data_IF_268641795098
#
_entry.id   IF_268641795098
#
_cell.length_a   1.000
_cell.length_b   1.000
_cell.length_c   1.000
_cell.angle_alpha   90.00
_cell.angle_beta   90.00
_cell.angle_gamma   90.00
#
_symmetry.space_group_name_H-M   'P 1'
#
loop_
_entity.id
_entity.type
_entity.pdbx_description
1 polymer ?
#
# COMPACT_ATOMS: atom_id res chain seq x y z
N UNK A 1 -32.95 20.44 0.79
CA UNK A 1 -31.49 20.12 0.07
C UNK A 1 -31.40 20.66 -1.28
N UNK A 2 -31.19 22.15 -1.10
CA UNK A 2 -31.09 22.49 -2.77
C UNK A 2 -30.02 22.33 -3.61
N UNK A 3 -30.00 21.54 -4.67
CA UNK A 3 -28.91 21.12 -5.38
C UNK A 3 -28.13 22.26 -5.80
N UNK A 4 -27.14 22.21 -5.66
CA UNK A 4 -25.89 23.47 -6.12
C UNK A 4 -25.70 22.93 -7.44
N UNK A 5 -26.29 23.86 -8.48
CA UNK A 5 -26.04 23.37 -9.97
C UNK A 5 -24.77 24.31 -10.52
N UNK A 6 -23.98 23.76 -11.13
CA UNK A 6 -22.28 24.67 -11.32
C UNK A 6 -22.98 24.42 -13.10
N UNK A 7 -22.00 25.96 -13.45
CA UNK A 7 -22.27 25.72 -15.01
C UNK A 7 -21.09 24.58 -15.72
N UNK A 8 -21.90 23.92 -16.35
CA UNK A 8 -21.14 23.51 -16.81
C UNK A 8 -20.57 24.11 -18.63
N UNK A 9 -19.08 23.52 -19.33
CA UNK A 9 -19.22 23.97 -20.75
C UNK A 9 -19.62 23.43 -21.80
N UNK A 10 -20.83 24.47 -22.38
CA UNK A 10 -21.97 24.46 -23.12
C UNK A 10 -23.56 23.93 -22.97
N UNK A 11 -23.70 24.16 -21.89
CA UNK A 11 -25.05 25.28 -21.01
C UNK A 11 -25.39 23.96 -20.25
N UNK A 12 -24.98 22.77 -20.53
CA UNK A 12 -25.48 21.71 -19.42
C UNK A 12 -25.59 22.01 -17.73
N UNK A 13 -26.45 21.39 -17.11
CA UNK A 13 -26.12 21.97 -15.73
C UNK A 13 -25.78 20.56 -15.04
N UNK A 14 -24.25 20.66 -14.30
CA UNK A 14 -23.79 19.61 -13.51
C UNK A 14 -23.90 19.61 -12.28
N UNK A 15 -24.65 18.67 -11.65
CA UNK A 15 -24.96 18.64 -10.39
C UNK A 15 -23.18 18.06 -9.50
N UNK A 16 -22.97 18.55 -8.63
CA UNK A 16 -22.08 18.43 -7.75
C UNK A 16 -21.54 16.67 -7.18
N UNK A 17 -22.37 16.30 -7.23
CA UNK A 17 -23.04 14.67 -6.61
C UNK A 17 -23.06 13.33 -8.07
N UNK A 18 -22.71 14.37 -8.82
CA UNK A 18 -22.23 13.48 -10.21
C UNK A 18 -20.88 12.52 -9.94
N UNK A 19 -21.34 10.95 -10.06
CA UNK A 19 -19.92 10.14 -10.58
C UNK A 19 -19.33 10.69 -12.02
N UNK A 20 -17.78 10.77 -11.57
CA UNK A 20 -16.86 11.24 -12.73
C UNK A 20 -16.44 10.03 -13.29
N UNK A 21 -16.60 9.03 -13.21
CA UNK A 21 -16.68 8.27 -13.73
C UNK A 21 -17.38 7.37 -15.15
N UNK A 22 -18.81 8.04 -14.57
CA UNK A 22 -20.34 8.04 -15.32
C UNK A 22 -20.04 9.22 -16.87
N UNK A 23 -19.06 10.15 -16.40
CA UNK A 23 -19.01 11.50 -17.49
C UNK A 23 -18.40 11.05 -18.43
N UNK A 24 -18.78 11.58 -19.99
CA UNK A 24 -18.17 10.68 -21.28
C UNK A 24 -16.86 11.37 -21.40
N UNK A 25 -16.48 12.47 -21.02
CA UNK A 25 -14.91 12.83 -20.32
C UNK A 25 -13.99 11.42 -20.34
N UNK A 26 -14.52 11.09 -19.17
CA UNK A 26 -13.74 10.01 -18.32
C UNK A 26 -13.11 8.97 -19.27
N UNK A 27 -14.16 7.93 -20.03
CA UNK A 27 -13.70 6.80 -21.01
C UNK A 27 -12.62 7.63 -21.63
N UNK A 28 -13.10 8.80 -22.45
CA UNK A 28 -12.13 10.06 -23.52
C UNK A 28 -10.79 9.90 -22.73
N UNK A 29 -10.38 10.30 -21.40
CA UNK A 29 -9.19 10.19 -20.55
C UNK A 29 -8.29 9.15 -20.66
N UNK A 30 -9.21 8.20 -19.99
CA UNK A 30 -8.77 6.66 -20.20
C UNK A 30 -8.27 6.44 -21.31
N UNK A 31 -8.65 6.18 -22.79
CA UNK A 31 -8.74 5.93 -23.90
C UNK A 31 -6.76 6.49 -24.23
N UNK A 32 -6.92 7.86 -24.30
CA UNK A 32 -6.09 8.81 -24.27
C UNK A 32 -4.51 8.88 -23.65
N UNK A 33 -4.86 8.07 -22.40
CA UNK A 33 -3.79 8.07 -21.40
C UNK A 33 -3.51 6.52 -22.57
N UNK A 34 -4.19 5.50 -21.93
CA UNK A 34 -3.61 3.96 -22.99
C UNK A 34 -3.17 4.02 -24.24
N UNK A 35 -3.53 4.89 -25.39
CA UNK A 35 -2.66 5.58 -25.97
C UNK A 35 -1.56 5.69 -26.24
N UNK A 36 -1.00 7.06 -25.01
CA UNK A 36 0.10 7.30 -24.83
C UNK A 36 0.95 6.72 -24.36
N UNK A 37 0.45 5.51 -23.02
CA UNK A 37 1.79 4.73 -22.77
C UNK A 37 2.89 4.11 -23.44
N UNK A 38 2.36 2.98 -24.35
CA UNK A 38 3.17 2.37 -25.32
C UNK A 38 4.22 3.05 -25.63
N UNK A 39 4.38 4.08 -26.14
CA UNK A 39 4.91 5.29 -26.78
C UNK A 39 6.00 6.01 -25.97
N UNK A 40 6.27 5.50 -24.45
CA UNK A 40 6.68 5.91 -22.83
C UNK A 40 8.01 4.74 -22.87
N UNK A 41 8.84 5.67 -22.93
CA UNK A 41 10.61 4.55 -22.23
C UNK A 41 9.97 4.73 -20.54
N UNK A 42 10.53 4.46 -20.06
CA UNK A 42 11.12 3.66 -18.68
C UNK A 42 11.04 5.28 -17.77
N UNK A 43 11.63 6.33 -18.01
CA UNK A 43 11.46 7.50 -17.36
C UNK A 43 10.20 8.26 -17.78
N UNK A 44 9.33 8.05 -18.68
CA UNK A 44 8.18 8.33 -19.13
C UNK A 44 8.14 9.73 -20.09
N UNK A 45 9.60 9.53 -20.87
CA UNK A 45 10.10 9.95 -22.10
C UNK A 45 9.29 9.60 -23.33
N UNK A 46 9.08 10.12 -24.30
CA UNK A 46 8.94 9.29 -25.77
C UNK A 46 10.15 9.56 -26.62
N UNK A 47 10.95 8.04 -26.84
CA UNK A 47 11.75 8.39 -27.87
C UNK A 47 11.12 8.18 -29.48
N UNK A 48 11.47 9.22 -30.16
CA UNK A 48 10.53 9.57 -31.68
C UNK A 48 11.93 8.70 -32.74
N UNK A 49 13.04 8.40 -32.05
CA UNK A 49 13.71 7.58 -32.89
C UNK A 49 13.77 5.94 -32.86
N UNK A 50 13.31 5.79 -32.02
CA UNK A 50 13.02 4.30 -31.77
C UNK A 50 12.10 3.37 -32.76
N UNK A 51 12.35 2.02 -32.72
CA UNK A 51 11.61 1.43 -33.66
C UNK A 51 9.92 1.54 -33.48
N UNK A 52 9.21 1.71 -34.36
CA UNK A 52 7.52 2.25 -34.08
C UNK A 52 7.52 3.27 -33.62
N UNK A 53 7.86 4.18 -33.66
CA UNK A 53 7.90 5.36 -32.77
C UNK A 53 6.70 6.09 -33.33
N UNK A 54 5.77 6.80 -32.61
CA UNK A 54 4.44 7.09 -33.08
C UNK A 54 4.75 8.62 -33.57
N UNK A 55 3.93 9.19 -35.08
CA UNK A 55 4.30 10.81 -35.51
C UNK A 55 4.14 11.92 -34.65
N UNK A 56 5.01 12.58 -33.79
CA UNK A 56 5.00 13.34 -33.03
C UNK A 56 3.76 14.19 -32.95
N UNK A 57 3.21 14.68 -34.27
CA UNK A 57 1.58 15.06 -34.02
C UNK A 57 0.49 14.80 -33.48
N UNK A 58 1.24 12.67 -33.51
CA UNK A 58 -0.26 11.80 -32.75
C UNK A 58 0.03 11.86 -31.62
N UNK A 59 1.34 12.23 -31.19
CA UNK A 59 1.21 12.25 -29.34
C UNK A 59 0.63 13.61 -29.14
N UNK A 60 1.10 14.81 -29.19
CA UNK A 60 0.88 16.01 -28.94
C UNK A 60 -1.58 15.83 -28.85
N UNK A 61 -1.76 15.22 -30.09
CA UNK A 61 -3.39 15.29 -30.45
C UNK A 61 -3.79 14.30 -29.62
N UNK A 62 -3.02 13.26 -28.96
CA UNK A 62 -3.73 12.29 -27.67
C UNK A 62 -3.04 13.33 -26.40
N UNK A 63 -2.40 13.80 -26.00
CA UNK A 63 -2.20 14.82 -24.94
C UNK A 63 -2.88 15.74 -25.09
N UNK A 64 -3.39 16.62 -26.12
CA UNK A 64 -4.69 17.36 -25.96
C UNK A 64 -6.17 16.72 -25.80
N UNK A 65 -6.17 15.53 -26.62
CA UNK A 65 -7.36 14.71 -25.69
C UNK A 65 -7.56 14.41 -24.38
N UNK A 66 -6.15 14.50 -23.58
CA UNK A 66 -6.76 13.92 -21.92
C UNK A 66 -6.81 15.18 -21.57
N UNK A 67 -6.02 16.35 -22.19
CA UNK A 67 -6.22 17.97 -21.63
C UNK A 67 -7.43 18.08 -21.66
N UNK A 68 -8.06 18.55 -22.56
CA UNK A 68 -9.66 18.55 -22.95
C UNK A 68 -10.27 17.73 -21.90
N UNK A 69 -10.22 16.95 -21.94
CA UNK A 69 -10.97 15.47 -20.80
C UNK A 69 -10.99 16.28 -19.83
N UNK A 70 -9.77 16.45 -19.01
CA UNK A 70 -9.04 16.74 -17.94
C UNK A 70 -10.25 18.25 -17.54
N UNK A 71 -10.53 18.88 -18.40
CA UNK A 71 -11.03 20.20 -18.41
C UNK A 71 -12.85 20.24 -17.95
N UNK A 72 -12.95 18.88 -19.35
CA UNK A 72 -14.65 18.85 -19.09
C UNK A 72 -14.61 18.00 -17.76
N UNK A 73 -14.22 17.51 -16.74
CA UNK A 73 -14.17 16.56 -15.74
C UNK A 73 -13.91 17.62 -14.76
N UNK A 74 -13.31 18.70 -14.82
CA UNK A 74 -12.59 19.84 -13.58
C UNK A 74 -14.13 20.54 -13.07
N UNK A 75 -15.16 20.51 -13.53
CA UNK A 75 -16.02 21.14 -13.29
C UNK A 75 -17.33 20.70 -12.48
N UNK A 76 -16.70 19.36 -12.47
CA UNK A 76 -17.32 17.54 -11.31
C UNK A 76 -16.55 18.04 -9.82
N UNK A 77 -15.72 18.43 -9.90
CA UNK A 77 -14.69 18.46 -8.80
C UNK A 77 -14.10 19.90 -8.68
N UNK A 78 -14.68 20.63 -7.60
CA UNK A 78 -14.62 22.32 -7.95
C UNK A 78 -13.46 22.37 -6.47
N UNK A 79 -13.20 21.76 -6.30
CA UNK A 79 -12.11 21.52 -4.86
C UNK A 79 -10.97 21.46 -5.78
N UNK A 80 -10.41 20.52 -6.66
CA UNK A 80 -9.13 20.54 -7.50
C UNK A 80 -9.18 21.45 -8.50
N UNK A 81 -10.09 22.42 -8.65
CA UNK A 81 -9.83 23.10 -10.17
C UNK A 81 -8.32 23.62 -9.91
N UNK A 82 -7.84 24.25 -8.81
CA UNK A 82 -6.62 24.78 -9.24
C UNK A 82 -5.57 23.57 -9.05
N UNK A 83 -5.45 22.19 -9.58
CA UNK A 83 -5.05 20.88 -9.61
C UNK A 83 -5.41 20.97 -11.13
N UNK A 84 -6.27 20.75 -11.66
CA UNK A 84 -6.71 20.70 -12.77
C UNK A 84 -6.44 21.55 -14.30
N UNK A 85 -5.75 23.24 -13.53
CA UNK A 85 -5.73 23.73 -14.31
C UNK A 85 -3.65 23.63 -14.09
N UNK A 86 -3.17 23.24 -13.17
CA UNK A 86 -1.66 23.31 -13.06
C UNK A 86 -1.61 22.03 -14.08
N UNK A 87 -2.06 20.92 -13.76
CA UNK A 87 -1.91 19.54 -14.88
C UNK A 87 -2.15 19.55 -16.19
N UNK A 88 -3.13 20.35 -16.98
CA UNK A 88 -3.53 20.72 -18.38
C UNK A 88 -2.13 21.74 -18.59
N UNK A 89 -1.99 22.62 -17.68
CA UNK A 89 -0.41 23.55 -18.02
C UNK A 89 0.80 22.63 -18.06
N UNK A 90 0.99 21.54 -17.03
CA UNK A 90 2.38 20.30 -17.28
C UNK A 90 2.28 19.91 -18.18
N UNK A 91 0.85 18.91 -18.69
CA UNK A 91 0.39 18.29 -19.98
C UNK A 91 1.17 19.21 -21.57
N UNK A 92 0.28 20.46 -21.61
CA UNK A 92 1.28 21.52 -22.88
C UNK A 92 2.21 22.02 -22.52
N UNK A 93 3.00 21.79 -21.70
CA UNK A 93 4.74 22.07 -20.83
C UNK A 93 5.14 20.91 -21.75
N UNK A 94 4.92 19.53 -21.34
CA UNK A 94 5.59 18.29 -21.83
C UNK A 94 5.67 18.35 -23.19
N UNK A 95 4.50 18.36 -24.14
CA UNK A 95 4.52 18.52 -25.22
C UNK A 95 5.48 19.49 -25.97
N UNK A 96 5.19 21.28 -25.62
CA UNK A 96 6.28 22.44 -26.25
C UNK A 96 7.72 21.99 -25.67
N UNK A 97 8.03 21.16 -24.47
CA UNK A 97 9.49 20.80 -24.50
C UNK A 97 10.03 19.24 -25.30
N UNK A 98 8.92 18.99 -26.08
CA UNK A 98 9.38 17.53 -26.81
C UNK A 98 9.34 16.17 -26.69
N UNK A 99 8.48 16.32 -25.41
CA UNK A 99 7.98 14.81 -24.91
C UNK A 99 9.40 14.34 -24.15
N UNK A 100 10.46 15.36 -23.53
CA UNK A 100 11.44 14.38 -22.56
C UNK A 100 10.58 14.20 -21.54
N UNK A 101 11.83 13.62 -20.68
CA UNK A 101 11.59 13.19 -19.01
C UNK A 101 10.36 14.26 -18.52
N UNK A 102 9.24 13.83 -18.16
CA UNK A 102 8.17 14.60 -17.60
C UNK A 102 8.59 14.77 -16.29
N UNK A 103 7.77 16.35 -16.28
CA UNK A 103 7.70 17.19 -15.03
C UNK A 103 6.62 18.01 -14.74
N UNK A 104 6.22 17.27 -13.59
CA UNK A 104 4.60 17.26 -13.15
C UNK A 104 5.05 18.26 -11.52
N UNK A 105 5.99 18.72 -11.27
CA UNK A 105 5.95 19.40 -9.88
C UNK A 105 5.13 20.34 -9.70
N UNK A 106 4.74 20.95 -10.97
CA UNK A 106 3.66 22.42 -10.64
C UNK A 106 2.34 21.96 -9.83
N UNK A 107 1.69 20.42 -10.80
CA UNK A 107 0.65 19.77 -10.77
C UNK A 107 1.01 19.30 -9.46
N UNK A 108 1.87 18.43 -8.99
CA UNK A 108 1.66 17.57 -7.51
C UNK A 108 1.73 18.75 -6.60
N UNK A 109 2.49 19.82 -7.29
CA UNK A 109 2.17 21.07 -5.88
C UNK A 109 0.78 21.48 -5.46
N UNK A 110 0.02 21.42 -6.20
CA UNK A 110 -1.62 21.65 -6.28
C UNK A 110 -2.37 21.16 -5.90
N UNK A 111 -1.67 19.75 -6.11
CA UNK A 111 -2.92 18.45 -5.50
C UNK A 111 -2.53 18.34 -3.88
N UNK A 112 -3.62 18.60 -3.72
CA UNK A 112 -3.67 18.54 -1.75
C UNK A 112 -4.67 17.72 -1.33
N UNK A 113 -4.87 16.89 -1.62
CA UNK A 113 -6.16 15.81 -1.13
C UNK A 113 -6.67 15.49 0.43
N UNK A 114 -5.29 15.58 0.67
CA UNK A 114 -5.27 15.85 2.54
C UNK A 114 -6.01 17.13 3.10
N UNK A 115 -6.15 18.31 2.29
CA UNK A 115 -6.51 19.62 2.97
C UNK A 115 -8.53 19.84 2.88
N UNK A 116 -8.51 18.80 2.56
CA UNK A 116 -10.43 18.83 2.81
C UNK A 116 -11.02 17.10 2.44
N UNK A 117 -10.40 15.96 3.68
CA UNK A 117 -10.78 14.93 3.74
C UNK A 117 -12.65 14.87 3.95
N UNK A 118 -13.04 14.84 3.32
CA UNK A 118 -14.71 14.49 3.71
C UNK A 118 -14.71 13.23 3.06
N UNK A 119 -15.41 12.58 3.63
CA UNK A 119 -16.35 11.08 3.37
C UNK A 119 -16.79 10.78 1.54
N UNK A 120 -16.58 10.03 1.05
CA UNK A 120 -16.92 10.11 -0.33
C UNK A 120 -16.71 11.25 -1.65
N UNK A 121 -15.64 11.97 -0.89
CA UNK A 121 -15.28 13.12 -1.74
C UNK A 121 -14.68 12.13 -2.93
N UNK A 122 -14.83 12.71 -4.47
CA UNK A 122 -13.99 11.95 -5.07
C UNK A 122 -12.72 12.88 -5.42
N UNK A 123 -11.80 12.45 -6.40
CA UNK A 123 -10.43 12.68 -7.05
C UNK A 123 -10.71 12.39 -8.15
N UNK A 124 -10.11 13.16 -9.07
CA UNK A 124 -9.45 12.69 -10.29
C UNK A 124 -7.89 12.83 -10.17
N UNK A 125 -7.31 11.72 -10.37
CA UNK A 125 -5.83 11.99 -10.18
C UNK A 125 -4.78 11.61 -11.85
N UNK A 126 -4.31 12.04 -12.40
CA UNK A 126 -3.45 11.99 -13.47
C UNK A 126 -2.19 12.52 -13.41
N UNK A 127 -1.15 11.62 -12.95
CA UNK A 127 0.44 11.86 -13.58
C UNK A 127 0.80 10.71 -14.16
N UNK A 128 2.14 11.01 -14.78
CA UNK A 128 3.16 10.17 -15.17
C UNK A 128 3.82 9.70 -13.67
N UNK A 129 3.66 8.24 -13.64
CA UNK A 129 4.32 7.89 -11.99
C UNK A 129 4.55 6.38 -12.72
N UNK A 130 5.29 5.60 -11.34
CA UNK A 130 5.57 4.43 -11.23
C UNK A 130 4.48 3.77 -10.42
N UNK A 131 4.09 2.76 -9.92
CA UNK A 131 3.36 2.02 -9.35
C UNK A 131 3.62 0.77 -8.63
N UNK A 132 3.71 1.02 -6.81
CA UNK A 132 4.69 0.30 -5.85
C UNK A 132 3.79 -1.63 -6.28
N UNK A 133 4.35 -2.23 -6.36
CA UNK A 133 3.88 -3.58 -6.03
C UNK A 133 3.36 -3.55 -8.02
N UNK A 134 3.55 -2.77 -8.67
CA UNK A 134 2.98 -3.01 -10.02
C UNK A 134 4.07 -2.31 -11.57
N UNK A 135 3.54 -1.63 -12.00
CA UNK A 135 4.40 -1.08 -12.88
C UNK A 135 5.90 0.18 -12.51
N UNK A 136 7.03 -0.81 -12.38
CA UNK A 136 8.25 0.04 -12.22
C UNK A 136 8.48 1.34 -13.15
N UNK A 137 7.83 1.10 -14.28
CA UNK A 137 8.59 1.79 -15.50
C UNK A 137 7.55 3.87 -15.24
N UNK A 138 7.57 4.37 -15.56
CA UNK A 138 7.00 6.04 -15.37
C UNK A 138 5.89 5.56 -16.26
N UNK A 139 5.04 6.13 -16.24
CA UNK A 139 3.26 5.95 -17.29
C UNK A 139 2.65 6.83 -16.82
N UNK A 140 1.85 7.41 -17.27
CA UNK A 140 0.96 8.14 -17.44
C UNK A 140 -0.75 6.96 -16.78
N UNK A 141 -0.91 7.35 -15.62
CA UNK A 141 -1.89 6.74 -15.31
C UNK A 141 -2.71 8.24 -14.71
N UNK A 142 -4.42 7.80 -14.99
CA UNK A 142 -5.68 8.32 -14.84
C UNK A 142 -6.13 7.23 -13.67
N UNK A 143 -6.68 7.76 -12.82
CA UNK A 143 -7.00 7.55 -11.91
C UNK A 143 -8.50 8.17 -11.16
N UNK A 144 -9.73 7.47 -10.97
CA UNK A 144 -10.69 8.38 -10.12
C UNK A 144 -10.86 7.12 -8.50
N UNK A 145 -10.34 7.89 -7.69
CA UNK A 145 -10.89 7.23 -6.43
C UNK A 145 -11.92 8.33 -6.01
N UNK A 146 -12.23 7.58 -4.74
CA UNK A 146 -13.06 8.45 -3.28
C UNK A 146 -12.82 7.92 -2.34
N UNK A 147 -12.73 8.85 -1.23
CA UNK A 147 -11.78 9.31 -0.20
C UNK A 147 -12.94 8.32 1.03
N UNK A 148 -12.51 7.53 2.13
CA UNK A 148 -13.16 7.15 3.03
C UNK A 148 -13.06 7.32 4.12
N UNK A 149 -13.75 8.58 4.60
CA UNK A 149 -13.18 8.92 5.78
C UNK A 149 -14.71 10.00 6.79
N UNK A 150 -15.13 8.41 7.06
CA UNK A 150 -16.68 8.25 8.06
C UNK A 150 -16.49 9.39 8.98
N UNK A 151 -17.20 9.78 10.06
CA UNK A 151 -17.10 10.58 11.17
C UNK A 151 -16.56 9.68 12.04
N UNK A 152 -16.33 8.53 12.26
CA UNK A 152 -15.79 7.99 13.44
C UNK A 152 -14.38 7.99 13.19
N UNK A 153 -13.81 7.49 11.84
CA UNK A 153 -12.61 7.51 11.39
C UNK A 153 -11.72 9.21 11.96
N UNK A 154 -12.84 10.21 11.80
CA UNK A 154 -12.17 11.53 11.62
C UNK A 154 -11.88 11.91 13.50
N UNK A 155 -13.20 10.88 13.88
CA UNK A 155 -12.88 11.56 15.26
C UNK A 155 -11.68 10.94 16.00
N UNK A 156 -11.42 9.76 15.70
CA UNK A 156 -10.20 8.61 16.17
C UNK A 156 -9.00 9.81 15.74
N UNK A 157 -8.88 10.09 14.28
CA UNK A 157 -7.54 10.68 13.84
C UNK A 157 -7.67 11.94 14.85
N UNK A 158 -8.49 13.12 14.72
CA UNK A 158 -8.76 14.24 16.06
C UNK A 158 -8.12 13.78 16.74
N UNK A 159 -8.55 13.05 17.61
CA UNK A 159 -8.58 13.00 19.41
C UNK A 159 -6.98 11.79 19.74
N UNK A 160 -6.56 10.68 18.59
CA UNK A 160 -5.91 9.38 19.59
C UNK A 160 -4.75 9.01 18.38
N UNK A 161 -4.97 9.33 16.84
CA UNK A 161 -3.95 8.65 15.96
C UNK A 161 -3.91 9.80 14.88
N UNK A 162 -3.29 11.23 15.24
CA UNK A 162 -2.70 12.23 14.52
C UNK A 162 -2.51 12.21 13.15
N UNK A 163 -2.73 11.87 12.29
CA UNK A 163 -2.18 11.29 10.83
C UNK A 163 -3.11 12.49 9.54
N UNK A 164 -2.53 13.25 9.65
CA UNK A 164 -2.53 14.78 9.10
C UNK A 164 -2.73 14.45 7.35
N UNK A 165 -1.10 13.60 6.95
CA UNK A 165 -1.10 12.97 5.80
C UNK A 165 -1.58 12.01 4.86
N UNK A 166 -1.94 11.04 5.40
CA UNK A 166 -2.56 9.89 5.63
C UNK A 166 -4.34 10.22 4.98
N UNK A 167 -4.66 9.03 3.51
CA UNK A 167 -6.12 9.27 3.18
C UNK A 167 -6.18 7.25 3.03
N UNK A 168 -7.38 7.36 3.36
CA UNK A 168 -8.03 6.22 2.79
C UNK A 168 -8.79 6.88 1.97
N UNK A 169 -8.66 5.50 0.74
CA UNK A 169 -9.45 5.68 -0.61
C UNK A 169 -9.83 4.34 -1.09
N UNK A 170 -10.46 4.37 -2.13
CA UNK A 170 -11.29 3.48 -3.15
C UNK A 170 -11.10 3.46 -4.47
N UNK A 171 -10.76 2.51 -5.24
CA UNK A 171 -10.99 2.91 -6.92
C UNK A 171 -12.35 2.82 -6.99
N UNK A 172 -12.63 4.00 -7.94
CA UNK A 172 -13.34 3.68 -8.62
C UNK A 172 -13.84 3.83 -10.41
N UNK A 173 -12.94 3.61 -10.84
CA UNK A 173 -12.23 3.69 -11.96
C UNK A 173 -10.89 3.89 -12.15
N UNK A 174 -9.98 2.74 -13.09
CA UNK A 174 -8.66 3.42 -13.41
C UNK A 174 -8.26 3.12 -15.13
N UNK A 175 -6.86 3.77 -15.35
CA UNK A 175 -6.22 2.71 -16.01
C UNK A 175 -5.13 1.90 -15.73
N UNK A 176 -4.41 1.50 -17.06
CA UNK A 176 -3.86 -0.15 -16.80
C UNK A 176 -2.84 -0.45 -15.62
N UNK A 177 -1.98 0.71 -15.13
CA UNK A 177 -0.90 0.83 -14.07
C UNK A 177 -1.56 0.15 -12.59
N UNK A 178 -3.07 0.40 -12.01
CA UNK A 178 -3.27 0.23 -10.90
C UNK A 178 -4.27 -1.31 -11.78
N UNK A 179 -4.35 -1.93 -12.54
CA UNK A 179 -4.18 -3.43 -12.87
C UNK A 179 -3.49 -4.13 -12.57
N UNK A 180 -2.80 -4.44 -10.98
CA UNK A 180 -1.83 -4.50 -10.53
C UNK A 180 -2.15 -4.93 -8.95
N UNK A 181 -0.97 -5.33 -8.57
CA UNK A 181 -1.34 -5.58 -7.35
C UNK A 181 -0.85 -3.94 -5.84
N UNK A 182 -0.71 -2.94 -6.64
CA UNK A 182 -0.22 -1.62 -6.04
C UNK A 182 -1.79 -1.49 -5.06
N UNK A 183 -1.77 -1.16 -3.96
CA UNK A 183 -2.83 -0.43 -3.32
C UNK A 183 -2.74 0.62 -2.81
N UNK A 184 -1.30 1.39 -3.22
CA UNK A 184 -1.38 3.06 -2.75
C UNK A 184 -0.81 3.43 -4.22
N UNK A 185 -1.03 4.94 -3.65
CA UNK A 185 -1.15 6.35 -4.06
C UNK A 185 0.23 6.98 -3.12
N UNK A 186 1.07 7.44 -3.93
CA UNK A 186 1.76 7.88 -3.21
C UNK A 186 2.77 9.09 -4.13
N UNK A 187 2.67 10.71 -3.72
CA UNK A 187 3.55 11.65 -3.98
C UNK A 187 5.12 11.28 -4.46
N UNK A 188 5.22 10.33 -4.07
CA UNK A 188 7.20 10.08 -4.47
C UNK A 188 7.40 9.58 -5.55
N UNK A 189 6.21 8.40 -5.87
CA UNK A 189 5.82 7.98 -7.29
C UNK A 189 6.26 8.77 -8.83
N UNK A 190 5.70 10.22 -8.62
CA UNK A 190 5.42 11.24 -9.39
C UNK A 190 6.84 11.51 -10.35
N UNK A 191 6.28 11.65 -11.52
CA UNK A 191 7.62 12.65 -12.11
C UNK A 191 7.62 13.89 -12.01
N UNK A 192 8.80 14.78 -11.40
CA UNK A 192 8.90 15.66 -11.10
C UNK A 192 10.64 15.79 -11.57
N UNK A 193 10.87 17.48 -11.62
CA UNK A 193 12.00 18.09 -12.25
C UNK A 193 12.98 17.77 -10.91
N UNK A 194 12.26 17.74 -9.91
CA UNK A 194 13.02 17.82 -8.26
C UNK A 194 12.01 17.04 -7.43
N UNK A 195 12.36 16.39 -6.31
CA UNK A 195 11.64 16.21 -5.27
C UNK A 195 10.96 17.02 -4.38
N UNK A 196 9.98 17.59 -3.93
CA UNK A 196 9.44 18.51 -2.75
C UNK A 196 10.36 18.50 -1.62
N UNK A 197 10.71 19.31 -0.78
CA UNK A 197 10.81 19.41 0.06
C UNK A 197 10.14 18.42 1.65
N UNK A 198 8.90 18.49 1.38
CA UNK A 198 7.70 17.52 2.08
C UNK A 198 6.79 17.34 1.24
N UNK A 199 6.26 16.19 1.12
CA UNK A 199 5.06 15.12 0.95
C UNK A 199 4.31 15.86 1.77
N UNK A 200 2.41 15.87 1.28
CA UNK A 200 1.78 16.44 2.16
C UNK A 200 0.60 14.91 1.93
N UNK A 201 0.66 14.61 1.57
CA UNK A 201 -0.43 13.31 1.90
C UNK A 201 0.34 11.68 1.20
N UNK A 202 -0.64 11.11 1.78
CA UNK A 202 -0.22 9.22 1.21
C UNK A 202 -1.19 8.68 1.29
N UNK A 203 -2.00 8.10 0.38
CA UNK A 203 -2.57 7.47 0.01
C UNK A 203 -2.67 5.54 -0.22
N UNK A 204 -3.93 4.87 0.58
CA UNK A 204 -3.75 3.62 0.87
C UNK A 204 -5.16 3.14 0.35
N UNK A 205 -5.35 1.83 -0.89
CA UNK A 205 -6.80 1.57 -1.53
C UNK A 205 -7.54 0.51 -0.91
N UNK A 206 -8.12 0.92 0.58
CA UNK A 206 -8.68 -0.12 1.39
C UNK A 206 -9.40 -0.62 0.76
N UNK A 207 -10.68 -0.55 -0.24
CA UNK A 207 -11.16 -1.05 -0.65
C UNK A 207 -10.52 -2.53 -1.62
N UNK A 208 -9.43 -2.30 -2.49
CA UNK A 208 -8.46 -3.43 -2.87
C UNK A 208 -7.88 -4.08 -1.86
N UNK A 209 -7.25 -3.60 -0.38
CA UNK A 209 -6.92 -4.50 0.69
C UNK A 209 -7.92 -5.18 0.72
N UNK A 210 -9.41 -4.46 1.17
CA UNK A 210 -10.07 -5.59 2.03
C UNK A 210 -10.63 -6.95 0.76
N UNK A 211 -10.26 -6.41 -0.40
CA UNK A 211 -11.11 -7.32 -1.29
C UNK A 211 -10.29 -8.85 -1.25
N UNK A 212 -8.69 -8.17 -0.79
CA UNK A 212 -8.02 -9.05 -1.66
C UNK A 212 -7.57 -9.85 -0.09
N UNK A 213 -8.19 -9.36 0.89
CA UNK A 213 -7.67 -9.94 1.75
C UNK A 213 -8.79 -10.72 2.63
N UNK A 214 -10.27 -10.71 2.19
CA UNK A 214 -11.41 -11.64 2.18
C UNK A 214 -11.15 -12.77 1.40
N UNK A 215 -10.27 -12.51 0.33
CA UNK A 215 -10.23 -13.85 -0.86
C UNK A 215 -9.51 -14.62 -0.61
N UNK A 216 -8.11 -14.19 -0.28
CA UNK A 216 -7.09 -15.12 0.42
C UNK A 216 -7.54 -15.52 1.83
N UNK A 217 -7.98 -14.42 2.80
CA UNK A 217 -8.58 -15.37 4.46
C UNK A 217 -9.07 -16.45 3.87
N UNK A 218 -10.45 -16.04 2.63
CA UNK A 218 -11.39 -17.67 2.77
C UNK A 218 -10.66 -18.69 2.42
N UNK A 219 -9.64 -18.68 1.34
CA UNK A 219 -8.65 -19.19 0.90
C UNK A 219 -7.67 -20.27 1.70
N UNK A 220 -7.22 -19.50 2.86
CA UNK A 220 -6.41 -19.73 3.52
C UNK A 220 -7.31 -20.95 4.81
N UNK A 221 -8.20 -20.41 4.88
CA UNK A 221 -9.09 -20.93 5.77
C UNK A 221 -9.48 -22.11 5.67
N UNK A 222 -9.92 -22.62 4.23
CA UNK A 222 -10.16 -23.45 3.90
C UNK A 222 -9.30 -24.27 3.79
N UNK A 223 -7.87 -24.16 2.92
CA UNK A 223 -6.48 -24.86 2.67
C UNK A 223 -6.31 -25.46 4.59
N UNK A 224 -6.49 -24.64 5.13
CA UNK A 224 -5.59 -24.36 6.53
C UNK A 224 -6.88 -25.74 7.64
N UNK A 225 -8.07 -25.40 7.24
CA UNK A 225 -8.94 -26.09 8.47
C UNK A 225 -9.25 -25.52 9.36
N UNK A 226 -8.89 -23.62 9.19
CA UNK A 226 -9.12 -22.92 10.69
C UNK A 226 -10.74 -22.81 10.81
N UNK A 227 -11.04 -22.92 11.93
CA UNK A 227 -12.32 -22.53 12.99
C UNK A 227 -12.41 -20.97 12.95
N UNK A 228 -12.78 -20.04 11.71
CA UNK A 228 -13.03 -19.25 12.36
C UNK A 228 -14.30 -18.35 13.75
N UNK A 229 -13.88 -17.61 14.59
CA UNK A 229 -15.46 -17.09 15.33
C UNK A 229 -16.80 -16.54 14.40
N UNK A 230 -18.18 -16.98 14.60
CA UNK A 230 -18.96 -16.62 13.75
C UNK A 230 -18.85 -15.08 13.18
N UNK A 231 -18.98 -13.92 13.94
CA UNK A 231 -18.84 -12.73 13.59
C UNK A 231 -17.40 -12.39 13.23
N UNK A 232 -16.54 -13.03 12.79
CA UNK A 232 -15.46 -13.00 11.98
C UNK A 232 -15.49 -13.82 10.85
N UNK A 233 -16.18 -14.63 10.72
CA UNK A 233 -17.15 -15.37 9.35
C UNK A 233 -17.40 -14.72 8.02
N UNK A 234 -18.30 -13.69 9.03
CA UNK A 234 -19.12 -12.91 8.39
C UNK A 234 -18.57 -11.41 8.04
N UNK A 235 -17.47 -11.09 9.12
CA UNK A 235 -16.69 -9.87 8.09
C UNK A 235 -16.21 -10.67 7.17
N UNK A 236 -15.40 -11.24 6.81
CA UNK A 236 -14.35 -12.16 5.50
C UNK A 236 -15.63 -12.00 4.50
N UNK A 237 -16.70 -12.00 4.80
CA UNK A 237 -17.91 -12.05 3.93
C UNK A 237 -18.32 -10.45 3.41
N UNK A 238 -18.00 -9.30 4.40
CA UNK A 238 -18.43 -8.20 4.25
C UNK A 238 -17.31 -7.37 3.77
N UNK A 239 -17.61 -6.89 2.23
CA UNK A 239 -16.45 -5.55 2.06
C UNK A 239 -16.58 -4.07 2.51
N UNK A 240 -17.42 -3.76 2.97
CA UNK A 240 -17.49 -2.73 3.54
C UNK A 240 -16.92 -2.70 4.82
N UNK A 241 -17.12 -3.63 5.43
CA UNK A 241 -16.79 -4.14 7.18
C UNK A 241 -15.11 -3.90 7.26
N UNK A 242 -14.43 -4.93 5.81
CA UNK A 242 -13.18 -4.91 5.75
C UNK A 242 -12.69 -4.02 5.73
N UNK A 243 -13.11 -2.83 5.06
CA UNK A 243 -13.04 -2.02 4.34
C UNK A 243 -12.74 -0.69 5.43
N UNK A 244 -13.62 -0.71 6.15
CA UNK A 244 -13.73 0.16 7.80
C UNK A 244 -12.56 -0.68 8.39
N UNK A 245 -11.73 -1.91 8.67
CA UNK A 245 -10.94 -2.44 9.10
C UNK A 245 -9.69 -1.97 8.66
N UNK A 246 -9.45 -2.47 7.33
CA UNK A 246 -8.14 -1.72 6.97
C UNK A 246 -8.00 -0.33 6.68
N UNK A 247 -8.86 0.65 7.05
CA UNK A 247 -8.48 2.52 6.88
C UNK A 247 -8.58 2.80 8.60
N UNK A 248 -8.83 2.30 9.44
CA UNK A 248 -8.08 2.36 10.90
C UNK A 248 -7.00 1.60 11.09
N UNK A 249 -6.52 0.40 10.44
CA UNK A 249 -5.44 0.49 10.60
C UNK A 249 -4.35 0.50 10.00
N UNK A 250 -4.69 1.05 8.54
CA UNK A 250 -3.66 1.83 7.78
C UNK A 250 -3.42 3.18 8.40
N UNK A 251 -4.67 4.01 9.13
CA UNK A 251 -4.00 5.66 9.73
C UNK A 251 -3.08 5.34 10.97
N UNK A 252 -3.48 4.02 11.51
CA UNK A 252 -2.90 3.89 13.00
C UNK A 252 -0.97 3.20 12.55
N UNK A 253 -1.13 2.28 11.22
CA UNK A 253 0.29 1.58 10.79
C UNK A 253 0.89 2.99 9.97
N UNK A 254 0.81 3.39 9.49
CA UNK A 254 1.12 4.89 9.15
C UNK A 254 1.92 6.08 9.79
N UNK A 255 1.13 6.14 11.02
CA UNK A 255 1.36 6.95 11.61
C UNK A 255 2.39 6.79 12.76
N UNK A 256 2.62 5.08 13.02
CA UNK A 256 3.65 4.40 13.39
C UNK A 256 4.50 4.98 13.25
N UNK A 257 5.09 5.02 11.45
CA UNK A 257 6.57 5.36 11.71
C UNK A 257 6.91 6.27 11.93
N UNK A 258 6.20 7.58 12.27
CA UNK A 258 6.71 8.75 12.88
C UNK A 258 6.72 8.79 14.28
N UNK A 259 5.78 7.86 15.06
CA UNK A 259 6.33 7.57 16.80
C UNK A 259 6.74 6.55 17.15
N UNK A 260 7.02 6.97 18.25
CA UNK A 260 7.42 5.69 19.44
C UNK A 260 8.95 5.51 19.60
N UNK A 261 9.64 4.96 20.29
CA UNK A 261 10.99 5.22 20.64
C UNK A 261 11.33 4.46 19.56
N UNK A 262 12.49 5.47 18.53
CA UNK A 262 12.66 5.33 17.31
C UNK A 262 14.53 4.76 17.45
N UNK A 263 14.97 4.03 17.21
CA UNK A 263 16.08 3.90 16.42
C UNK A 263 16.82 4.65 15.12
N UNK A 264 15.60 4.76 14.34
CA UNK A 264 14.85 5.13 13.26
C UNK A 264 15.17 7.03 13.14
N UNK A 265 16.34 7.45 13.46
CA UNK A 265 16.71 8.56 13.52
C UNK A 265 16.04 9.45 12.27
N UNK A 266 15.14 10.57 12.62
CA UNK A 266 14.65 11.59 11.37
C UNK A 266 15.56 11.93 9.83
N UNK A 267 16.76 11.79 10.18
CA UNK A 267 17.78 12.26 9.39
C UNK A 267 18.35 10.66 8.80
N UNK A 268 18.11 9.31 9.16
CA UNK A 268 18.69 8.02 8.75
C UNK A 268 17.40 7.75 7.52
N UNK A 269 16.16 8.31 7.22
CA UNK A 269 15.11 7.95 6.01
C UNK A 269 15.68 7.39 4.73
N UNK A 270 17.37 8.02 4.30
CA UNK A 270 17.49 7.86 3.33
C UNK A 270 18.83 6.88 2.92
N UNK A 271 19.10 5.79 4.39
CA UNK A 271 20.07 5.60 4.63
C UNK A 271 19.90 3.84 3.94
N UNK A 272 20.85 2.86 3.44
CA UNK A 272 20.64 1.71 3.16
C UNK A 272 20.58 0.64 4.28
N UNK A 273 19.56 -0.07 4.57
CA UNK A 273 20.07 -1.17 5.72
C UNK A 273 19.53 -1.90 5.20
N UNK A 274 19.85 -3.51 6.24
CA UNK A 274 20.01 -5.05 5.90
C UNK A 274 18.38 -4.92 5.75
N UNK A 275 17.88 -6.04 5.27
CA UNK A 275 16.26 -5.98 4.89
C UNK A 275 15.28 -6.83 6.43
N UNK A 276 15.49 -7.07 7.10
CA UNK A 276 15.05 -7.59 8.09
C UNK A 276 15.31 -6.31 8.91
N UNK A 277 15.98 -4.97 9.30
CA UNK A 277 15.15 -4.07 9.74
C UNK A 277 14.04 -3.06 9.50
N UNK A 278 13.47 -3.33 7.40
CA UNK A 278 12.90 -2.87 7.26
C UNK A 278 11.16 -4.12 7.82
N UNK A 279 11.52 -4.99 7.58
CA UNK A 279 11.01 -6.09 8.21
C UNK A 279 10.15 -6.06 9.28
N UNK A 280 11.43 -5.34 10.61
CA UNK A 280 11.00 -5.58 11.77
C UNK A 280 10.01 -4.30 11.96
N UNK A 281 10.56 -2.80 11.21
CA UNK A 281 9.82 -1.48 11.02
C UNK A 281 8.70 -1.42 10.90
N UNK A 282 8.48 -2.74 9.34
CA UNK A 282 6.57 -3.21 8.91
C UNK A 282 5.55 -3.74 9.80
N UNK A 283 6.51 -5.04 10.75
CA UNK A 283 5.75 -5.10 11.81
C UNK A 283 5.32 -4.70 13.16
N UNK A 284 6.38 -3.53 13.92
CA UNK A 284 6.66 -3.09 14.43
C UNK A 284 5.15 -1.69 14.55
N UNK A 285 4.68 -1.56 13.30
CA UNK A 285 3.82 -0.47 12.89
C UNK A 285 2.57 -1.33 12.97
N UNK A 286 2.58 -2.41 12.16
CA UNK A 286 1.19 -3.41 12.12
C UNK A 286 1.17 -3.95 13.86
N UNK A 287 2.29 -4.36 14.51
CA UNK A 287 2.28 -4.87 15.87
C UNK A 287 1.31 -3.42 16.76
N UNK A 288 1.82 -2.40 16.42
CA UNK A 288 1.29 -1.01 17.15
C UNK A 288 -0.47 -0.96 16.87
N UNK A 289 -0.39 -0.83 15.65
CA UNK A 289 -1.96 -0.76 15.13
C UNK A 289 -2.84 -1.90 16.09
N UNK A 290 -2.66 -3.45 16.04
CA UNK A 290 -2.82 -4.17 16.44
C UNK A 290 -3.26 -4.13 18.16
N UNK A 291 -2.41 -3.51 18.66
CA UNK A 291 -1.97 -2.97 20.27
C UNK A 291 -3.39 -2.14 20.48
N UNK A 292 -3.37 -1.09 19.55
CA UNK A 292 -3.90 -0.12 19.74
C UNK A 292 -5.52 -1.00 19.52
N UNK A 293 -5.72 -1.86 18.24
CA UNK A 293 -7.04 -2.17 18.08
C UNK A 293 -7.81 -2.61 18.97
N UNK A 294 -6.87 -3.79 19.93
CA UNK A 294 -7.13 -4.50 20.99
C UNK A 294 -7.88 -3.76 22.27
N UNK A 295 -7.19 -2.28 22.28
CA UNK A 295 -7.47 -1.24 23.04
C UNK A 295 -8.58 -0.49 23.05
N UNK A 296 -8.92 -0.16 21.56
CA UNK A 296 -10.41 0.23 21.30
C UNK A 296 -11.34 -0.62 21.24
N UNK A 297 -11.28 -2.54 21.23
CA UNK A 297 -12.23 -3.05 21.16
C UNK A 297 -12.66 -3.32 22.64
N UNK A 298 -11.57 -3.04 23.88
CA UNK A 298 -11.96 -2.97 25.01
C UNK A 298 -12.61 -1.77 25.98
N UNK A 299 -12.28 -0.85 24.57
CA UNK A 299 -13.60 0.45 24.64
C UNK A 299 -14.55 -0.14 24.38
N UNK A 300 -15.06 -0.49 23.82
CA UNK A 300 -16.07 -1.09 23.03
C UNK A 300 -16.20 -0.37 21.75
N UNK A 301 -15.30 -0.02 20.86
CA UNK A 301 -15.45 0.46 19.61
C UNK A 301 -15.26 -1.20 18.80
N UNK A 302 -16.12 -1.76 17.58
CA UNK A 302 -16.03 -2.59 17.05
C UNK A 302 -15.06 -2.74 16.04
N UNK A 303 -14.69 -1.60 15.26
CA UNK A 303 -13.51 -1.89 14.62
C UNK A 303 -12.35 -2.29 14.92
N UNK A 304 -11.86 -2.25 16.32
CA UNK A 304 -10.74 -3.08 17.35
C UNK A 304 -10.74 -4.13 16.76
N UNK A 305 -11.77 -4.66 17.01
CA UNK A 305 -11.86 -6.48 16.99
C UNK A 305 -12.25 -6.89 15.36
N UNK A 306 -11.86 -6.32 14.63
CA UNK A 306 -11.87 -6.18 12.75
C UNK A 306 -10.51 -6.18 12.69
N UNK A 307 -9.71 -5.36 13.04
CA UNK A 307 -8.56 -4.97 12.61
C UNK A 307 -7.56 -5.48 13.30
N UNK A 308 -7.69 -6.56 14.50
CA UNK A 308 -7.03 -7.26 14.68
C UNK A 308 -6.88 -8.36 14.49
N UNK A 309 -7.96 -9.26 13.42
CA UNK A 309 -8.14 -10.30 12.76
C UNK A 309 -7.70 -10.28 11.47
N UNK A 310 -7.76 -8.72 10.71
CA UNK A 310 -6.91 -8.60 9.16
C UNK A 310 -5.82 -8.02 9.41
N UNK A 311 -5.50 -7.83 10.25
CA UNK A 311 -3.42 -7.77 10.84
C UNK A 311 -3.18 -9.70 11.10
N UNK A 312 -3.71 -10.05 11.76
CA UNK A 312 -2.81 -11.56 12.22
C UNK A 312 -3.28 -12.73 10.61
N UNK A 313 -4.43 -12.27 9.86
CA UNK A 313 -4.42 -13.06 8.56
C UNK A 313 -3.41 -12.43 7.14
N UNK A 314 -3.49 -11.46 7.01
CA UNK A 314 -2.80 -11.15 6.35
C UNK A 314 -1.20 -11.09 6.46
N UNK A 315 -0.52 -10.92 7.92
CA UNK A 315 0.47 -10.58 8.45
C UNK A 315 0.95 -12.55 8.35
N UNK A 316 0.01 -13.71 8.96
CA UNK A 316 0.40 -15.01 9.14
C UNK A 316 0.15 -15.47 7.32
N UNK A 317 -0.91 -15.47 6.55
CA UNK A 317 -1.02 -16.11 5.52
C UNK A 317 -1.24 -15.42 3.85
N UNK A 318 -1.11 -14.24 3.92
CA UNK A 318 -0.86 -13.59 2.92
C UNK A 318 0.45 -13.20 2.63
N UNK A 319 0.96 -12.47 3.17
CA UNK A 319 2.08 -11.13 3.04
C UNK A 319 3.57 -12.12 2.88
N UNK A 320 3.61 -13.41 3.53
CA UNK A 320 4.92 -14.30 3.23
C UNK A 320 4.89 -15.30 1.91
N UNK A 321 4.04 -15.03 1.36
CA UNK A 321 3.78 -16.04 0.13
C UNK A 321 2.99 -15.09 -1.18
N UNK A 322 2.96 -13.66 -0.68
CA UNK A 322 2.99 -13.10 -1.83
C UNK A 322 4.26 -12.41 -2.24
N UNK A 323 4.88 -12.19 -3.61
CA UNK A 323 5.78 -11.35 -4.33
C UNK A 323 6.43 -12.46 -4.58
N UNK A 324 7.96 -11.18 -5.14
CA UNK A 324 9.33 -12.56 -4.76
C UNK A 324 9.51 -12.20 -3.43
N UNK A 325 10.80 -13.42 -3.46
CA UNK A 325 11.89 -13.78 -2.15
C UNK A 325 12.94 -12.61 -1.88
N UNK A 326 13.25 -11.52 -2.98
CA UNK A 326 14.15 -11.39 -2.92
C UNK A 326 14.13 -10.01 -1.98
N UNK A 327 14.73 -9.98 -1.34
CA UNK A 327 14.51 -8.69 0.28
C UNK A 327 13.20 -8.43 0.57
N UNK A 328 12.22 -9.47 0.41
CA UNK A 328 11.24 -9.30 0.80
C UNK A 328 10.79 -9.42 2.64
N UNK A 329 10.90 -8.28 2.62
CA UNK A 329 10.57 -7.37 4.39
C UNK A 329 9.63 -7.86 4.98
N UNK A 330 7.97 -7.33 4.11
CA UNK A 330 6.51 -8.25 4.51
C UNK A 330 6.62 -9.41 4.95
N UNK A 331 7.05 -10.20 3.94
CA UNK A 331 6.69 -11.95 4.14
C UNK A 331 8.45 -12.26 5.02
N UNK A 332 8.76 -11.36 5.59
CA UNK A 332 9.79 -11.85 6.82
C UNK A 332 8.84 -11.48 8.42
N UNK A 333 8.42 -10.06 8.55
CA UNK A 333 7.51 -9.98 9.53
C UNK A 333 6.57 -10.80 9.21
N UNK A 334 6.14 -11.24 8.71
CA UNK A 334 4.62 -12.34 8.70
C UNK A 334 5.14 -13.71 8.84
N UNK A 335 6.63 -14.09 8.28
CA UNK A 335 7.05 -15.51 9.46
C UNK A 335 7.23 -15.09 10.95
N UNK A 336 7.64 -13.95 11.21
CA UNK A 336 7.54 -14.11 12.25
C UNK A 336 6.80 -13.97 13.20
N UNK A 337 5.67 -13.21 13.05
CA UNK A 337 4.77 -13.19 13.55
C UNK A 337 4.18 -14.87 13.79
N UNK A 338 3.84 -15.62 13.19
CA UNK A 338 3.45 -16.83 12.84
C UNK A 338 4.29 -17.86 13.72
N UNK A 339 5.38 -17.24 13.61
CA UNK A 339 7.00 -18.49 14.11
C UNK A 339 6.31 -18.59 15.83
N UNK A 340 6.44 -16.87 16.08
CA UNK A 340 6.06 -16.25 17.58
C UNK A 340 5.00 -17.08 17.98
N UNK A 341 4.00 -16.70 17.55
CA UNK A 341 2.97 -17.63 17.64
C UNK A 341 2.43 -18.95 17.82
N UNK A 342 3.40 -19.68 17.17
CA UNK A 342 3.49 -20.69 17.16
C UNK A 342 4.41 -21.69 18.56
N UNK A 343 5.69 -20.85 18.39
CA UNK A 343 6.60 -21.25 19.63
C UNK A 343 5.61 -20.80 20.74
N UNK A 344 4.59 -19.81 21.19
CA UNK A 344 4.13 -19.76 22.12
C UNK A 344 2.41 -20.68 22.56
N UNK A 345 2.57 -21.48 21.43
CA UNK A 345 1.49 -22.78 21.67
C UNK A 345 -0.19 -21.86 21.46
N UNK A 346 0.25 -20.81 20.41
CA UNK A 346 -1.18 -19.80 20.21
C UNK A 346 -1.85 -20.72 18.55
N UNK A 347 -0.62 -20.71 17.78
CA UNK A 347 -1.27 -21.47 16.66
C UNK A 347 -0.58 -22.95 16.69
N UNK A 348 -1.15 -23.74 16.26
CA UNK A 348 -0.64 -25.40 16.28
C UNK A 348 -1.23 -26.13 14.83
N UNK A 349 -0.88 -26.76 14.54
CA UNK A 349 -0.54 -27.47 13.83
C UNK A 349 -1.11 -28.88 13.86
N UNK A 350 -2.18 -29.89 13.79
CA UNK A 350 -2.43 -31.15 14.68
C UNK A 350 -3.48 -31.66 13.66
N UNK A 351 -3.16 -33.15 12.94
CA UNK A 351 -4.07 -33.73 12.11
C UNK A 351 -4.36 -32.64 11.15
N UNK A 352 -3.68 -32.46 10.31
CA UNK A 352 -3.65 -31.82 9.14
C UNK A 352 -4.72 -30.24 9.37
N UNK A 353 -5.07 -29.53 10.39
CA UNK A 353 -5.73 -28.39 10.92
C UNK A 353 -4.70 -27.56 11.55
N UNK A 354 -4.84 -26.48 10.82
CA UNK A 354 -4.24 -25.29 12.36
C UNK A 354 -4.91 -24.87 12.97
N UNK A 355 -4.99 -24.87 14.32
CA UNK A 355 -5.85 -24.50 15.51
C UNK A 355 -5.03 -23.19 15.93
N UNK A 356 -5.91 -22.31 15.96
CA UNK A 356 -5.69 -20.72 17.04
C UNK A 356 -6.29 -20.41 17.82
N UNK A 357 -5.14 -20.35 18.81
CA UNK A 357 -6.08 -19.81 19.97
C UNK A 357 -6.38 -18.29 20.26
N UNK A 358 -7.96 -17.87 19.69
CA UNK A 358 -8.59 -16.90 19.62
C UNK A 358 -8.52 -16.18 21.17
N UNK A 359 -8.67 -16.65 22.45
CA UNK A 359 -8.19 -15.85 23.58
C UNK A 359 -7.17 -15.66 24.26
N UNK A 360 -5.71 -16.37 23.45
CA UNK A 360 -4.77 -15.70 23.81
C UNK A 360 -4.03 -15.55 22.75
N UNK A 361 -4.52 -15.14 21.51
CA UNK A 361 -3.63 -14.21 20.04
C UNK A 361 -3.64 -13.22 20.74
N UNK A 362 -4.08 -12.10 21.03
CA UNK A 362 -3.72 -11.15 21.50
C UNK A 362 -3.00 -10.37 22.55
N UNK A 363 -2.91 -11.34 23.48
CA UNK A 363 -1.76 -11.14 24.73
C UNK A 363 -0.26 -11.40 23.97
N UNK A 364 0.01 -12.49 23.24
CA UNK A 364 0.61 -12.98 22.93
C UNK A 364 1.33 -12.26 21.94
N UNK A 365 0.82 -11.47 20.74
CA UNK A 365 1.22 -10.62 19.47
C UNK A 365 1.57 -9.72 20.57
N UNK A 366 0.85 -8.82 21.55
CA UNK A 366 1.37 -8.23 22.07
C UNK A 366 2.92 -7.97 23.05
N UNK A 367 3.21 -9.26 23.30
CA UNK A 367 4.13 -9.78 23.62
C UNK A 367 5.40 -9.48 22.66
N UNK A 368 5.21 -10.06 21.05
CA UNK A 368 6.20 -9.68 20.56
C UNK A 368 6.49 -8.15 19.98
N UNK A 369 5.10 -7.62 20.23
CA UNK A 369 5.09 -5.92 19.57
C UNK A 369 6.00 -5.50 21.03
N UNK A 370 5.91 -5.89 22.13
CA UNK A 370 6.45 -5.01 23.39
C UNK A 370 8.26 -5.70 23.34
N UNK A 371 8.98 -6.44 22.88
CA UNK A 371 9.73 -7.58 22.44
C UNK A 371 10.54 -6.39 21.37
N UNK A 372 9.89 -6.16 20.35
CA UNK A 372 10.22 -5.48 19.31
C UNK A 372 10.49 -3.43 19.50
N UNK A 373 9.33 -2.83 20.36
CA UNK A 373 9.59 -1.74 20.82
C UNK A 373 10.72 -1.74 21.34
N UNK A 374 10.99 -3.14 22.48
CA UNK A 374 12.55 -3.08 23.44
C UNK A 374 13.53 -3.06 22.30
N UNK A 375 13.65 -3.71 21.83
CA UNK A 375 14.78 -4.21 20.83
C UNK A 375 15.15 -2.54 20.45
N UNK A 376 13.99 -1.73 19.74
CA UNK A 376 13.79 -0.18 19.02
C UNK A 376 14.52 1.25 20.51
N UNK A 377 13.65 0.81 21.82
CA UNK A 377 14.02 1.54 22.53
C UNK A 377 15.85 1.52 23.12
N UNK A 378 16.40 0.47 22.80
CA UNK A 378 17.49 0.18 23.58
C UNK A 378 18.97 -0.13 22.33
N UNK A 379 18.09 0.16 20.94
CA UNK A 379 18.93 0.92 20.08
C UNK A 379 19.52 2.67 20.47
N UNK A 380 18.85 3.14 21.10
CA UNK A 380 19.76 4.64 21.21
C UNK A 380 21.30 4.45 22.17
N UNK A 381 21.22 2.81 22.61
CA UNK A 381 22.49 2.89 23.26
C UNK A 381 23.61 2.19 22.79
N UNK A 382 23.09 1.90 21.08
CA UNK A 382 23.89 0.98 20.50
C UNK A 382 24.32 1.60 19.04
N UNK A 383 26.20 1.31 18.42
CA UNK A 383 26.18 1.59 17.78
C UNK A 383 25.28 0.81 16.28
N UNK A 384 25.19 1.60 15.29
CA UNK A 384 24.62 0.90 14.34
C UNK A 384 24.73 -0.37 13.97
N UNK A 385 25.62 -1.22 13.79
CA UNK A 385 26.11 -2.40 13.34
C UNK A 385 25.70 -3.40 14.34
N UNK A 386 26.07 -2.95 15.70
CA UNK A 386 25.78 -3.82 16.71
C UNK A 386 23.87 -3.92 17.22
N UNK A 387 23.54 -2.80 17.16
CA UNK A 387 21.86 -2.73 16.78
C UNK A 387 21.38 -3.82 15.51
N UNK A 388 22.14 -3.62 14.73
CA UNK A 388 21.77 -4.46 13.28
C UNK A 388 21.82 -5.82 13.94
N UNK A 389 23.24 -6.40 14.55
CA UNK A 389 23.15 -7.46 14.85
C UNK A 389 22.13 -8.04 15.96
N UNK A 390 21.63 -6.84 16.94
CA UNK A 390 20.85 -7.42 17.82
C UNK A 390 19.83 -8.18 17.20
N UNK A 391 19.30 -6.81 16.38
CA UNK A 391 17.77 -7.56 15.34
C UNK A 391 17.91 -8.51 14.48
N UNK A 392 18.97 -9.11 13.85
CA UNK A 392 19.37 -10.47 13.75
C UNK A 392 18.98 -11.32 14.60
N UNK A 393 20.06 -11.51 15.86
CA UNK A 393 19.62 -12.30 16.69
C UNK A 393 17.90 -12.71 17.00
N UNK A 394 17.50 -11.40 17.15
CA UNK A 394 16.00 -11.70 17.62
C UNK A 394 14.91 -12.32 16.48
N UNK A 395 15.11 -12.35 14.93
CA UNK A 395 14.38 -12.76 14.02
C UNK A 395 15.22 -14.09 13.82
N UNK A 396 16.42 -14.53 14.24
CA UNK A 396 17.37 -15.89 13.84
C UNK A 396 16.92 -16.62 15.27
N UNK A 397 16.27 -15.97 16.71
CA UNK A 397 15.91 -17.02 17.56
C UNK A 397 14.28 -17.59 17.38
N UNK A 398 13.47 -17.05 16.21
CA UNK A 398 12.26 -17.73 15.80
C UNK A 398 12.21 -18.27 14.09
N UNK A 399 13.37 -17.35 13.25
CA UNK A 399 13.14 -18.10 11.63
C UNK A 399 14.67 -18.70 11.51
N UNK A 400 14.98 -19.76 10.73
CA UNK A 400 15.92 -20.24 10.91
C UNK A 400 17.19 -19.38 9.47
N UNK A 401 18.04 -18.81 9.37
CA UNK A 401 18.58 -18.39 8.53
C UNK A 401 19.23 -19.35 7.65
N UNK A 402 19.15 -18.34 6.59
CA UNK A 402 19.43 -19.11 5.14
C UNK A 402 20.64 -20.10 5.22
N UNK A 403 21.31 -21.06 4.79
CA UNK A 403 22.77 -22.18 5.50
C UNK A 403 23.71 -21.68 5.10
N UNK A 404 23.18 -20.48 4.05
CA UNK A 404 24.69 -19.91 3.37
C UNK A 404 24.95 -18.53 3.94
N UNK A 405 24.30 -18.03 4.60
CA UNK A 405 24.06 -16.68 5.49
C UNK A 405 25.97 -16.52 5.97
N UNK A 406 26.18 -15.33 5.38
CA UNK A 406 27.50 -14.70 6.39
C UNK A 406 27.26 -13.47 7.20
N UNK A 407 25.97 -13.49 7.51
CA UNK A 407 25.51 -12.93 8.57
C UNK A 407 25.20 -13.73 9.83
N UNK A 408 25.09 -14.81 9.14
CA UNK A 408 24.09 -16.01 10.51
C UNK A 408 25.62 -16.63 10.84
N UNK A 409 26.80 -16.42 10.24
CA UNK A 409 28.20 -17.23 11.20
C UNK A 409 28.29 -16.03 12.08
N UNK A 410 28.34 -14.58 12.16
CA UNK A 410 28.50 -14.01 12.98
C UNK A 410 29.74 -12.56 12.88
N UNK A 411 30.04 -11.55 13.71
CA UNK A 411 30.61 -10.79 13.28
C UNK A 411 32.17 -11.18 12.27
N UNK A 412 32.67 -12.20 12.86
CA UNK A 412 34.12 -12.56 12.55
C UNK A 412 34.13 -13.11 11.34
N UNK A 413 32.73 -13.27 10.15
CA UNK A 413 32.75 -13.51 8.71
C UNK A 413 32.37 -12.41 7.77
N UNK A 414 32.37 -11.12 8.55
CA UNK A 414 32.01 -9.75 7.49
C UNK A 414 33.50 -9.04 7.99
N UNK A 415 33.62 -8.02 6.82
CA UNK A 415 35.13 -6.99 6.83
C UNK A 415 34.06 -5.82 8.22
N UNK A 416 34.15 -6.17 8.97
CA UNK A 416 33.76 -5.15 9.92
C UNK A 416 34.30 -3.30 9.98
N UNK A 417 35.54 -3.35 9.19
CA UNK A 417 36.42 -2.17 8.50
C UNK A 417 35.49 -1.59 7.42
N UNK A 418 34.56 -2.16 6.57
CA UNK A 418 33.83 -1.44 5.72
C UNK A 418 32.90 -0.38 6.36
N UNK A 419 32.08 0.35 5.95
CA UNK A 419 31.16 1.41 6.21
C UNK A 419 30.20 0.32 6.22
N UNK A 420 29.00 0.49 7.16
CA UNK A 420 27.86 -0.69 7.10
C UNK A 420 26.68 -0.39 6.15
N UNK A 421 26.90 0.06 5.20
CA UNK A 421 25.80 0.56 4.12
C UNK A 421 26.99 -0.89 3.06
N UNK A 422 27.98 -1.18 2.93
CA UNK A 422 28.56 -2.65 2.12
C UNK A 422 28.36 -3.60 3.00
N UNK A 423 28.12 -3.72 3.93
CA UNK A 423 27.75 -5.27 4.70
C UNK A 423 26.60 -5.40 4.65
N UNK A 424 25.71 -4.67 4.30
CA UNK A 424 24.25 -4.87 3.44
C UNK A 424 24.84 -5.68 2.26
N UNK A 425 25.66 -5.22 1.35
CA UNK A 425 25.74 -6.49 0.13
C UNK A 425 26.38 -7.91 0.67
N UNK A 426 26.29 -8.38 1.58
CA UNK A 426 26.61 -9.29 2.05
C UNK A 426 25.38 -9.89 2.48
N UNK A 427 23.95 -9.44 2.42
CA UNK A 427 22.96 -9.68 2.75
C UNK A 427 22.33 -10.89 1.55
N UNK A 428 21.79 -12.34 1.75
CA UNK A 428 21.54 -12.81 0.72
C UNK A 428 19.81 -12.42 0.13
N UNK A 429 19.88 -12.41 -1.16
CA UNK A 429 18.15 -12.09 -1.10
C UNK A 429 17.03 -12.90 -0.70
N UNK A 430 17.43 -13.91 0.19
CA UNK A 430 16.37 -14.38 0.64
C UNK A 430 17.54 -15.23 2.06
N UNK A 431 17.87 -13.83 2.58
CA UNK A 431 18.20 -14.45 4.07
C UNK A 431 17.48 -15.07 4.89
N UNK A 432 16.25 -15.46 5.27
CA UNK A 432 15.34 -16.25 5.67
C UNK A 432 14.06 -16.62 5.36
N UNK A 433 14.60 -17.86 4.07
CA UNK A 433 13.71 -18.91 3.63
C UNK A 433 12.69 -19.58 4.47
N UNK A 434 11.65 -19.40 3.42
CA UNK A 434 10.22 -20.18 3.51
C UNK A 434 10.47 -21.14 4.66
N UNK A 435 9.77 -21.51 5.90
CA UNK A 435 9.43 -22.74 6.20
C UNK A 435 8.93 -23.63 5.35
N UNK A 436 8.93 -24.94 6.12
CA UNK A 436 8.35 -25.92 5.36
C UNK A 436 6.95 -26.12 4.90
N UNK A 437 5.75 -25.35 5.96
CA UNK A 437 4.62 -24.88 6.00
C UNK A 437 4.41 -23.99 5.16
N UNK A 438 5.37 -22.95 4.83
CA UNK A 438 5.49 -21.67 3.93
C UNK A 438 5.43 -21.92 2.57
N UNK A 439 6.13 -22.71 2.24
CA UNK A 439 6.58 -23.75 1.35
C UNK A 439 5.31 -24.42 0.29
N UNK A 440 4.76 -25.11 1.36
CA UNK A 440 3.35 -25.52 1.33
C UNK A 440 2.25 -24.46 1.06
N UNK A 441 2.14 -23.51 1.81
CA UNK A 441 0.74 -22.62 1.78
C UNK A 441 0.97 -22.16 0.05
N UNK A 442 2.47 -21.50 -0.22
CA UNK A 442 2.49 -20.96 -1.18
C UNK A 442 2.16 -21.44 -2.75
N UNK A 443 2.56 -23.11 -2.58
CA UNK A 443 2.14 -23.79 -3.92
C UNK A 443 0.33 -23.35 -3.93
N UNK A 444 -0.29 -23.55 -2.67
CA UNK A 444 -1.40 -23.60 -2.71
C UNK A 444 -2.71 -22.40 -2.83
N UNK A 445 -1.46 -21.36 -2.52
CA UNK A 445 -2.64 -19.87 -2.46
C UNK A 445 -2.14 -19.17 -3.75
N UNK A 446 -0.51 -19.89 -4.45
CA UNK A 446 -0.16 -18.81 -5.81
C UNK A 446 -1.65 -18.84 -6.65
N UNK A 447 -2.60 -19.47 -7.22
CA UNK A 447 -3.34 -18.78 -7.95
C UNK A 447 -4.27 -18.28 -7.36
N UNK A 448 -5.26 -18.23 -6.30
CA UNK A 448 -5.84 -17.25 -5.41
C UNK A 448 -5.15 -15.85 -5.69
N UNK A 449 -4.10 -15.61 -5.23
CA UNK A 449 -3.18 -14.39 -4.82
C UNK A 449 -3.08 -14.08 -6.33
N UNK A 450 -2.36 -14.38 -7.16
CA UNK A 450 -2.76 -13.61 -8.76
C UNK A 450 -3.76 -13.71 -9.09
N UNK A 451 -4.83 -14.04 -8.90
CA UNK A 451 -6.06 -13.85 -9.63
C UNK A 451 -6.80 -12.00 -8.32
N UNK A 452 -5.98 -11.55 -7.44
CA UNK A 452 -6.12 -10.38 -7.00
C UNK A 452 -5.47 -9.31 -7.20
N UNK A 453 -5.29 -9.65 -8.42
CA UNK A 453 -4.24 -8.69 -9.76
C UNK A 453 -5.64 -7.47 -10.19
N UNK A 454 -5.61 -6.14 -10.09
CA UNK A 454 -6.64 -5.25 -10.59
C UNK A 454 -7.78 -5.59 -9.92
N UNK A 455 -7.84 -6.06 -8.29
CA UNK A 455 -8.92 -6.32 -7.71
C UNK A 455 -9.37 -4.68 -7.04
N UNK A 456 -10.53 -4.95 -7.14
CA UNK A 456 -11.94 -3.74 -6.30
C UNK A 456 -12.77 -4.56 -5.59
N UNK A 457 -13.62 -3.55 -4.92
CA UNK A 457 -14.90 -3.77 -4.24
C UNK A 457 -15.90 -4.37 -5.53
N UNK A 458 -15.53 -3.46 -6.33
CA UNK A 458 -16.96 -4.18 -7.60
C UNK A 458 -16.56 -5.28 -8.40
N UNK A 459 -15.81 -5.61 -8.39
CA UNK A 459 -15.25 -7.38 -9.29
C UNK A 459 -14.87 -8.08 -8.59
N UNK A 460 -14.63 -7.87 -7.03
CA UNK A 460 -14.90 -8.88 -6.08
C UNK A 460 -15.76 -10.11 -6.36
N UNK A 461 -17.24 -9.27 -5.65
CA UNK A 461 -18.09 -9.73 -5.82
C UNK A 461 -18.93 -10.32 -7.48
N UNK A 462 -18.39 -9.97 -8.76
CA UNK A 462 -18.49 -10.37 -9.59
C UNK A 462 -18.07 -11.15 -10.22
N UNK A 463 -17.06 -11.65 -9.63
CA UNK A 463 -15.59 -13.20 -9.99
C UNK A 463 -16.29 -14.36 -8.85
N UNK A 464 -17.35 -14.49 -8.24
CA UNK A 464 -17.94 -15.18 -7.37
C UNK A 464 -19.09 -15.37 -8.06
N UNK A 465 -20.25 -14.39 -8.59
CA UNK A 465 -21.36 -14.65 -8.86
C UNK A 465 -21.22 -15.02 -10.41
N UNK A 466 -20.32 -15.51 -10.91
CA UNK A 466 -19.56 -16.20 -12.40
C UNK A 466 -18.98 -17.96 -12.12
N UNK A 467 -18.37 -17.91 -10.91
CA UNK A 467 -18.19 -19.10 -10.39
C UNK A 467 -19.23 -19.90 -9.84
N UNK A 468 -20.38 -19.30 -9.22
CA UNK A 468 -21.30 -19.80 -8.30
C UNK A 468 -22.72 -20.09 -9.82
#
# INVERSE_FOLDING_TARGET
>A
MTETLVPGTGGAAIAADARVVDHPAWPALKAAVEEIRPWQSKDGSIDFEAEGAPAPEQVEAAVERAAAAVEQLSPLLPHATAYHKALVADLRKWVAEGFRVPDFLDSLMAFHPAAERADGLQHLVVFPMYTQNGNPDRNFEAVVLKMVWPEWLSELERTRYDNPLFLGITLEDFTPGYDTHSAVLFPETIAVREAPERFTWGGIFCDREAARYRKVTEAAVDILGIELPEDIARMVEDQERCEKAFVLWDMVHDRTHSHGDLPFDPFMIKQRQPFWMYGLEELRCDLTAFKEAVKLESEGNEHGRDVQYAVLFDRMFRFPVSGDRNRNYDGLGGQLLFAYLHKHDVVRWTDNTLKIDWMRAPQVTNQLCAEIEKLYRDGIDRPKLVHWFKAYELVSTYLAPHPGSTWAKGPDALDLTQPPRKLVDDVLPDEFPLSMFYEALAKKLKTVIASCKGITAHNADTAERAAA
#
